data_IF_248347780141
#
_entry.id   IF_248347780141
#
_cell.length_a   1.000
_cell.length_b   1.000
_cell.length_c   1.000
_cell.angle_alpha   90.00
_cell.angle_beta   90.00
_cell.angle_gamma   90.00
#
_symmetry.space_group_name_H-M   'P 1'
#
loop_
_entity.id
_entity.type
_entity.pdbx_description
1 polymer ?
#
# COMPACT_ATOMS: atom_id res chain seq x y z
N UNK A 1 14.24 -8.02 -25.17
CA UNK A 1 13.98 -7.36 -23.78
C UNK A 1 12.49 -7.16 -24.33
N UNK A 2 11.08 -7.19 -22.83
CA UNK A 2 9.68 -7.31 -23.46
C UNK A 2 9.33 -5.93 -22.86
N UNK A 3 8.89 -5.39 -23.83
CA UNK A 3 7.87 -3.83 -23.53
C UNK A 3 6.42 -3.80 -23.30
N UNK A 4 6.06 -2.79 -22.63
CA UNK A 4 4.26 -2.73 -22.42
C UNK A 4 4.03 -1.46 -22.53
N UNK A 5 3.28 -1.37 -23.32
CA UNK A 5 2.83 0.67 -23.63
C UNK A 5 1.30 0.26 -23.12
N UNK A 6 0.97 1.15 -22.25
CA UNK A 6 -0.30 1.04 -21.68
C UNK A 6 -0.91 2.69 -22.44
N UNK A 7 -2.48 2.16 -22.91
CA UNK A 7 -3.45 3.43 -23.64
C UNK A 7 -4.85 3.11 -22.81
N UNK A 8 -5.10 4.20 -22.16
CA UNK A 8 -6.30 4.23 -21.31
C UNK A 8 -7.28 5.52 -21.25
N UNK A 9 -8.31 6.02 -21.40
CA UNK A 9 -8.77 6.62 -21.30
C UNK A 9 -9.93 6.60 -20.31
N UNK A 10 -9.17 7.66 -18.81
CA UNK A 10 -10.40 7.21 -17.61
C UNK A 10 -11.32 8.35 -17.19
N UNK A 11 -12.32 8.22 -17.00
CA UNK A 11 -13.73 9.43 -16.26
C UNK A 11 -14.03 8.83 -15.45
N UNK A 12 -13.90 9.99 -14.64
CA UNK A 12 -14.37 9.72 -13.10
C UNK A 12 -15.36 10.73 -12.64
N UNK A 13 -16.44 10.37 -12.35
CA UNK A 13 -16.86 11.96 -11.52
C UNK A 13 -17.54 11.10 -9.83
N UNK A 14 -17.88 12.44 -9.07
CA UNK A 14 -18.23 11.76 -7.86
C UNK A 14 -19.29 13.16 -7.76
N UNK A 15 -20.02 12.90 -6.46
CA UNK A 15 -20.94 13.76 -5.94
C UNK A 15 -20.55 13.48 -4.30
N UNK A 16 -20.81 14.25 -3.48
CA UNK A 16 -21.12 14.39 -2.11
C UNK A 16 -21.53 15.09 -1.38
N UNK A 17 -22.61 14.84 -0.36
CA UNK A 17 -23.47 15.67 0.20
C UNK A 17 -23.37 15.38 1.41
N UNK A 18 -22.82 16.49 2.76
CA UNK A 18 -22.82 16.54 3.84
C UNK A 18 -23.34 17.23 4.81
N UNK A 19 -23.94 16.75 6.16
CA UNK A 19 -24.35 17.94 7.33
C UNK A 19 -23.59 17.16 8.39
N UNK A 20 -23.03 18.53 8.94
CA UNK A 20 -22.54 18.37 10.06
C UNK A 20 -22.95 19.33 11.55
N UNK A 21 -23.12 19.19 12.73
CA UNK A 21 -23.10 19.54 13.41
C UNK A 21 -22.17 21.26 14.01
N UNK A 22 -22.45 21.80 14.49
CA UNK A 22 -21.53 23.21 15.07
C UNK A 22 -20.76 22.42 16.04
N UNK A 23 -19.59 23.31 16.12
CA UNK A 23 -18.22 22.43 17.07
C UNK A 23 -18.45 22.81 18.25
N UNK A 24 -18.03 22.38 19.20
CA UNK A 24 -17.74 22.65 20.78
C UNK A 24 -19.31 21.77 21.64
N UNK A 25 -20.42 21.09 20.93
CA UNK A 25 -21.81 20.63 21.44
C UNK A 25 -21.13 19.14 22.48
N UNK A 26 -21.84 18.77 23.07
CA UNK A 26 -21.44 17.55 23.63
C UNK A 26 -21.69 16.46 22.67
N UNK A 27 -22.31 16.57 21.86
CA UNK A 27 -22.45 15.61 20.44
C UNK A 27 -22.28 16.13 19.20
N UNK A 28 -20.87 16.61 18.40
CA UNK A 28 -20.57 16.43 17.45
C UNK A 28 -20.86 15.29 16.27
N UNK A 29 -21.55 15.33 15.35
CA UNK A 29 -21.38 14.47 14.52
C UNK A 29 -21.46 14.87 12.55
N UNK A 30 -21.59 14.04 12.00
CA UNK A 30 -21.53 14.55 10.49
C UNK A 30 -22.09 12.89 9.89
N UNK A 31 -23.02 13.44 8.83
CA UNK A 31 -23.65 12.54 7.92
C UNK A 31 -23.46 12.95 6.21
N UNK A 32 -23.75 11.96 5.53
CA UNK A 32 -23.71 11.79 4.20
C UNK A 32 -23.93 11.26 3.46
N UNK A 33 -23.98 11.42 1.99
CA UNK A 33 -24.77 10.09 0.67
C UNK A 33 -23.13 10.70 -0.15
N UNK A 34 -22.52 9.69 -0.51
CA UNK A 34 -21.99 10.00 -1.24
C UNK A 34 -22.25 9.27 -2.81
N UNK A 35 -21.92 9.64 -4.15
CA UNK A 35 -21.95 8.65 -5.36
C UNK A 35 -20.84 9.32 -5.93
N UNK A 36 -20.35 7.88 -7.03
CA UNK A 36 -19.24 8.16 -7.85
C UNK A 36 -19.84 7.15 -8.90
N UNK A 37 -19.36 7.37 -10.25
CA UNK A 37 -18.90 6.43 -10.95
C UNK A 37 -17.75 6.78 -12.04
N UNK A 38 -16.99 5.78 -12.46
CA UNK A 38 -16.10 5.07 -12.71
C UNK A 38 -15.75 4.74 -13.74
N UNK A 39 -15.64 4.89 -15.63
CA UNK A 39 -14.97 4.35 -16.46
C UNK A 39 -14.07 4.67 -17.22
N UNK A 40 -13.07 2.94 -17.63
CA UNK A 40 -12.01 2.99 -17.88
C UNK A 40 -12.04 2.18 -19.14
N UNK A 41 -11.93 2.77 -20.27
CA UNK A 41 -11.33 2.16 -21.63
C UNK A 41 -10.03 2.11 -21.78
N UNK A 42 -9.87 1.29 -22.13
CA UNK A 42 -7.89 1.06 -22.67
C UNK A 42 -7.38 -0.28 -23.12
N UNK A 43 -6.24 -0.46 -22.64
CA UNK A 43 -5.66 -1.67 -22.58
C UNK A 43 -3.85 -1.27 -22.81
N UNK A 44 -3.60 -2.31 -23.41
CA UNK A 44 -1.94 -2.32 -23.64
C UNK A 44 -2.18 -3.25 -24.67
N UNK A 45 -0.32 -2.95 -25.39
CA UNK A 45 0.15 -3.66 -25.95
C UNK A 45 1.34 -4.63 -25.12
N UNK A 46 1.97 -5.84 -25.52
CA UNK A 46 2.78 -6.62 -24.85
C UNK A 46 3.62 -6.85 -25.90
N UNK A 47 5.39 -6.49 -26.46
CA UNK A 47 6.19 -6.92 -27.33
C UNK A 47 6.84 -7.78 -26.30
N UNK A 48 6.70 -9.25 -26.75
CA UNK A 48 7.68 -10.33 -26.69
C UNK A 48 8.31 -11.41 -27.83
N UNK A 49 8.60 -10.18 -28.33
CA UNK A 49 9.25 -10.78 -29.87
C UNK A 49 10.90 -11.24 -29.81
N UNK A 50 11.28 -10.43 -28.66
CA UNK A 50 12.89 -10.61 -28.64
C UNK A 50 12.64 -11.33 -27.00
N UNK A 51 11.50 -12.31 -26.37
CA UNK A 51 12.12 -13.29 -25.39
C UNK A 51 11.89 -14.27 -26.30
N UNK A 52 13.30 -14.96 -26.15
CA UNK A 52 13.69 -16.52 -26.64
C UNK A 52 13.06 -17.30 -26.42
N UNK A 53 11.48 -17.41 -25.33
CA UNK A 53 10.39 -18.96 -26.00
C UNK A 53 9.35 -18.02 -26.01
N UNK A 54 9.30 -16.98 -26.80
CA UNK A 54 7.53 -16.57 -26.95
C UNK A 54 7.48 -15.78 -28.50
N UNK A 55 8.01 -14.89 -28.96
CA UNK A 55 8.28 -14.54 -30.14
C UNK A 55 7.19 -14.08 -31.01
N UNK A 56 6.31 -13.48 -29.72
CA UNK A 56 5.05 -12.59 -30.31
C UNK A 56 5.02 -11.28 -29.89
N UNK A 57 3.49 -10.84 -30.19
CA UNK A 57 3.30 -9.31 -29.98
C UNK A 57 1.65 -9.17 -29.07
N UNK A 58 1.67 -9.15 -28.66
CA UNK A 58 -0.07 -9.16 -27.71
C UNK A 58 -0.79 -7.68 -27.77
N UNK A 59 -1.98 -7.96 -27.77
CA UNK A 59 -2.82 -6.82 -27.22
C UNK A 59 -3.37 -7.00 -26.07
N UNK A 60 -4.19 -6.46 -25.56
CA UNK A 60 -4.97 -6.66 -24.08
C UNK A 60 -5.78 -5.61 -24.18
N UNK A 61 -7.17 -5.50 -24.35
CA UNK A 61 -8.38 -4.45 -24.43
C UNK A 61 -9.14 -4.53 -23.17
N UNK A 62 -9.81 -3.68 -22.64
CA UNK A 62 -10.45 -3.49 -21.76
C UNK A 62 -11.27 -2.20 -21.53
N UNK A 63 -12.71 -2.75 -20.92
CA UNK A 63 -13.47 -1.69 -20.67
C UNK A 63 -14.06 -1.86 -19.02
N UNK A 64 -13.38 -1.04 -18.40
CA UNK A 64 -14.20 -0.89 -16.68
C UNK A 64 -15.33 -0.11 -16.49
N UNK A 65 -16.31 -0.78 -15.62
CA UNK A 65 -17.17 0.54 -14.79
C UNK A 65 -17.38 0.29 -13.59
N UNK A 66 -17.60 1.45 -13.20
CA UNK A 66 -17.66 1.31 -11.54
C UNK A 66 -18.51 1.78 -11.29
N UNK A 67 -19.45 1.92 -10.43
CA UNK A 67 -20.51 2.78 -9.86
C UNK A 67 -20.69 2.01 -8.02
N UNK A 68 -20.70 3.36 -7.37
CA UNK A 68 -20.54 3.07 -6.12
C UNK A 68 -21.30 3.98 -5.28
N UNK A 69 -22.57 3.77 -4.43
CA UNK A 69 -23.06 4.68 -3.69
C UNK A 69 -23.06 4.07 -2.03
N UNK A 70 -23.05 5.62 -1.38
CA UNK A 70 -22.47 4.94 0.12
C UNK A 70 -24.00 5.99 0.83
N UNK A 71 -23.73 5.75 2.26
CA UNK A 71 -24.39 6.75 3.06
C UNK A 71 -23.83 6.33 4.50
N UNK A 72 -23.80 7.32 4.77
CA UNK A 72 -22.52 7.40 6.25
C UNK A 72 -22.91 8.01 7.34
N UNK A 73 -21.78 8.25 8.46
CA UNK A 73 -22.30 8.99 9.68
C UNK A 73 -21.09 8.47 10.67
N UNK A 74 -20.56 9.79 10.96
CA UNK A 74 -19.80 9.74 12.41
C UNK A 74 -20.54 10.31 13.92
N UNK A 75 -19.94 10.25 14.60
CA UNK A 75 -20.51 10.61 15.91
C UNK A 75 -19.46 10.83 17.12
N UNK A 76 -19.18 11.41 17.84
CA UNK A 76 -18.48 12.14 19.17
C UNK A 76 -18.93 12.21 20.17
N UNK A 77 -19.33 12.01 21.09
CA UNK A 77 -20.02 12.26 21.93
C UNK A 77 -19.47 12.24 23.47
N UNK A 78 -19.55 13.31 24.09
CA UNK A 78 -18.63 13.48 24.97
C UNK A 78 -19.74 13.04 26.68
N UNK A 79 -19.72 11.74 27.06
CA UNK A 79 -19.99 11.72 28.46
C UNK A 79 -19.87 12.56 29.48
N UNK A 80 -18.51 12.84 29.49
CA UNK A 80 -18.09 14.62 30.21
C UNK A 80 -16.59 14.67 30.09
N UNK A 81 -16.46 15.33 30.81
CA UNK A 81 -15.16 16.28 30.47
C UNK A 81 -14.10 15.37 30.09
N UNK A 82 -13.86 14.22 30.78
CA UNK A 82 -12.44 13.40 30.00
C UNK A 82 -13.14 12.26 29.14
N UNK A 83 -14.48 11.67 28.65
CA UNK A 83 -14.49 10.31 28.60
C UNK A 83 -15.49 10.80 27.47
N UNK A 84 -14.82 10.45 26.01
CA UNK A 84 -15.91 10.71 24.54
C UNK A 84 -16.31 9.30 24.15
N UNK A 85 -16.98 8.99 23.35
CA UNK A 85 -17.65 7.52 22.60
C UNK A 85 -17.65 8.14 21.12
N UNK A 86 -16.54 7.47 20.59
CA UNK A 86 -16.73 7.53 19.50
C UNK A 86 -17.42 6.64 18.60
N UNK A 87 -18.36 6.46 17.16
CA UNK A 87 -18.94 5.54 16.98
C UNK A 87 -19.04 6.16 14.76
N UNK A 88 -18.91 5.39 14.29
CA UNK A 88 -19.12 5.62 12.73
C UNK A 88 -19.53 4.66 12.26
N UNK A 89 -20.79 4.81 11.08
CA UNK A 89 -21.06 3.54 9.92
C UNK A 89 -21.15 3.83 8.66
N UNK A 90 -21.00 3.60 8.14
CA UNK A 90 -21.15 3.83 6.29
C UNK A 90 -21.49 2.22 5.66
N UNK A 91 -22.71 2.21 5.05
CA UNK A 91 -23.00 1.51 4.16
C UNK A 91 -22.95 1.92 2.65
N UNK A 92 -21.87 0.75 2.16
CA UNK A 92 -22.11 0.98 0.14
C UNK A 92 -22.28 -0.51 -0.41
N UNK A 93 -22.87 0.34 -1.12
CA UNK A 93 -23.12 -0.28 -2.30
C UNK A 93 -22.59 -0.16 -3.77
N UNK A 94 -21.87 -1.11 -4.34
CA UNK A 94 -20.80 -1.08 -5.31
C UNK A 94 -21.07 -1.71 -6.45
N UNK A 95 -20.87 -1.38 -7.66
CA UNK A 95 -21.20 -2.74 -8.83
C UNK A 95 -19.91 -2.33 -9.58
N UNK A 96 -19.43 -3.44 -10.27
CA UNK A 96 -18.41 -3.11 -10.79
C UNK A 96 -18.30 -4.36 -12.17
N UNK A 97 -18.03 -3.89 -13.26
CA UNK A 97 -18.15 -4.42 -14.99
C UNK A 97 -17.06 -4.04 -15.17
N UNK A 98 -16.67 -5.32 -16.01
CA UNK A 98 -15.39 -5.30 -17.16
C UNK A 98 -16.29 -6.27 -18.27
N UNK A 99 -15.80 -5.25 -19.16
CA UNK A 99 -16.98 -5.33 -20.48
C UNK A 99 -15.61 -5.02 -21.59
N UNK A 100 -16.00 -6.01 -22.36
CA UNK A 100 -15.41 -6.00 -23.94
C UNK A 100 -13.45 -6.79 -23.46
N UNK A 101 -13.43 -7.47 -22.35
CA UNK A 101 -12.45 -7.92 -22.33
C UNK A 101 -11.71 -8.10 -23.63
N UNK A 102 -10.46 -8.81 -24.22
CA UNK A 102 -9.42 -8.98 -24.96
C UNK A 102 -8.29 -9.58 -25.09
N UNK A 103 -7.53 -10.55 -25.27
CA UNK A 103 -6.72 -10.65 -25.19
C UNK A 103 -6.11 -11.68 -26.90
N UNK A 104 -5.20 -10.75 -27.33
CA UNK A 104 -5.15 -11.46 -28.52
C UNK A 104 -3.80 -11.04 -28.94
N UNK A 105 -2.98 -12.48 -30.26
CA UNK A 105 -1.72 -12.29 -30.72
C UNK A 105 -1.81 -11.03 -32.11
N UNK A 106 -0.93 -10.16 -32.09
CA UNK A 106 -1.29 -9.38 -33.28
C UNK A 106 0.29 -9.97 -34.35
N UNK A 107 1.16 -10.13 -34.19
CA UNK A 107 2.01 -11.37 -34.73
C UNK A 107 2.99 -12.03 -33.95
N UNK A 108 3.29 -13.35 -34.57
CA UNK A 108 3.49 -12.91 -36.55
C UNK A 108 1.98 -13.52 -37.00
N UNK A 109 1.53 -14.47 -35.98
CA UNK A 109 0.26 -15.09 -36.46
C UNK A 109 -0.93 -14.61 -35.54
N UNK A 110 -1.72 -13.71 -36.34
CA UNK A 110 -2.92 -13.37 -35.37
C UNK A 110 -4.26 -14.13 -34.30
N UNK A 111 -4.33 -14.10 -33.79
CA UNK A 111 -5.37 -15.12 -33.29
C UNK A 111 -6.25 -14.33 -31.61
N UNK A 112 -7.06 -14.68 -31.56
CA UNK A 112 -7.59 -14.17 -29.83
C UNK A 112 -7.46 -15.64 -29.06
N UNK A 113 -7.56 -14.95 -28.09
CA UNK A 113 -6.52 -15.94 -27.09
C UNK A 113 -7.97 -15.95 -25.71
N UNK A 114 -8.23 -14.93 -25.32
CA UNK A 114 -9.32 -14.93 -24.53
C UNK A 114 -10.50 -13.54 -25.05
N UNK A 115 -11.31 -13.77 -24.54
CA UNK A 115 -12.76 -12.27 -24.47
C UNK A 115 -13.30 -12.57 -22.98
N UNK A 116 -13.87 -11.57 -22.51
CA UNK A 116 -15.22 -12.13 -21.44
C UNK A 116 -15.65 -10.68 -21.31
N UNK A 117 -17.05 -10.81 -20.21
CA UNK A 117 -17.59 -9.77 -19.84
C UNK A 117 -18.11 -10.35 -18.70
N UNK A 118 -17.66 -9.48 -17.77
CA UNK A 118 -17.61 -10.17 -15.91
C UNK A 118 -18.45 -9.00 -15.56
N UNK A 119 -19.13 -9.53 -14.11
CA UNK A 119 -19.77 -8.28 -13.24
C UNK A 119 -19.70 -8.79 -12.05
N UNK A 120 -19.10 -8.08 -10.90
CA UNK A 120 -19.14 -8.62 -9.24
C UNK A 120 -19.97 -7.20 -8.70
N UNK A 121 -20.92 -7.33 -7.48
CA UNK A 121 -20.84 -6.24 -6.59
C UNK A 121 -20.43 -6.22 -5.67
N UNK A 122 -20.47 -5.27 -4.49
CA UNK A 122 -20.40 -5.41 -3.08
C UNK A 122 -21.53 -4.67 -2.63
N UNK A 123 -21.53 -5.35 -1.14
CA UNK A 123 -22.84 -4.41 -0.65
C UNK A 123 -22.33 -4.80 1.15
N UNK A 124 -22.04 -3.67 1.74
CA UNK A 124 -21.38 -3.79 2.67
C UNK A 124 -21.19 -2.60 4.11
N UNK A 125 -21.29 -2.97 4.65
CA UNK A 125 -21.21 -1.97 5.93
C UNK A 125 -19.96 -2.13 6.89
N UNK A 126 -19.29 -0.55 6.82
CA UNK A 126 -18.18 -0.47 7.63
C UNK A 126 -18.19 0.49 8.60
N UNK A 127 -17.51 0.25 9.72
CA UNK A 127 -17.68 0.94 10.83
C UNK A 127 -16.56 1.28 11.45
N UNK A 128 -16.75 2.05 12.93
CA UNK A 128 -15.58 2.11 13.99
C UNK A 128 -16.45 2.23 15.42
N UNK A 129 -15.59 1.99 16.41
CA UNK A 129 -16.27 2.25 17.73
C UNK A 129 -15.66 2.47 18.61
N UNK A 130 -15.31 3.19 19.15
CA UNK A 130 -14.23 3.32 20.04
C UNK A 130 -14.09 4.40 21.15
N UNK A 131 -13.93 4.59 22.38
CA UNK A 131 -13.51 5.52 23.63
C UNK A 131 -12.50 6.13 23.56
N UNK A 132 -12.12 7.13 24.18
CA UNK A 132 -11.45 8.25 23.97
C UNK A 132 -11.56 9.16 25.50
N UNK A 133 -10.61 8.75 26.35
CA UNK A 133 -10.02 9.11 28.20
C UNK A 133 -8.56 9.93 27.83
N UNK A 134 -9.42 11.28 28.20
CA UNK A 134 -8.60 12.55 28.33
C UNK A 134 -8.11 12.58 29.95
N UNK A 135 -6.68 11.98 30.07
CA UNK A 135 -6.42 12.03 31.79
C UNK A 135 -5.89 13.20 32.11
N UNK A 136 -5.65 13.97 31.02
CA UNK A 136 -5.24 15.60 31.69
C UNK A 136 -4.89 15.98 29.73
N UNK A 137 -4.64 17.28 30.13
CA UNK A 137 -5.01 17.85 28.51
C UNK A 137 -3.78 17.78 27.97
N UNK A 138 -2.88 17.19 28.18
CA UNK A 138 -2.35 16.75 27.66
C UNK A 138 -1.63 15.23 27.02
N UNK A 139 -2.90 14.12 27.76
CA UNK A 139 -2.39 13.10 27.76
C UNK A 139 -3.67 12.62 27.15
N UNK A 140 -4.08 11.74 26.19
CA UNK A 140 -5.23 10.91 25.92
C UNK A 140 -4.98 9.48 25.26
N UNK A 141 -6.16 8.61 26.15
CA UNK A 141 -5.16 7.25 25.97
C UNK A 141 -6.73 6.68 24.93
N UNK A 142 -6.31 5.87 24.23
CA UNK A 142 -7.78 5.16 23.48
C UNK A 142 -7.80 4.00 23.04
N UNK A 143 -9.37 3.48 22.93
CA UNK A 143 -9.69 1.94 22.03
C UNK A 143 -10.10 2.21 21.14
N UNK A 144 -10.10 1.35 20.02
CA UNK A 144 -10.99 1.18 19.38
C UNK A 144 -10.94 0.38 18.22
N UNK A 145 -12.41 -0.28 17.75
CA UNK A 145 -12.56 -1.75 17.18
C UNK A 145 -13.26 -0.78 15.90
N UNK A 146 -12.66 -0.97 14.05
CA UNK A 146 -13.21 -0.55 13.25
C UNK A 146 -13.21 -1.82 11.97
N UNK A 147 -14.33 -2.37 11.36
CA UNK A 147 -14.62 -2.97 10.11
C UNK A 147 -14.18 -1.85 8.70
N UNK A 148 -13.18 -2.42 8.00
CA UNK A 148 -12.94 -1.69 6.56
C UNK A 148 -13.27 -2.87 5.51
N UNK A 149 -13.70 -2.64 4.40
CA UNK A 149 -13.87 -3.60 3.33
C UNK A 149 -12.99 -2.73 2.70
N UNK A 150 -12.33 -3.68 1.16
CA UNK A 150 -11.82 -3.08 0.05
C UNK A 150 -12.29 -3.17 -1.09
N UNK A 151 -12.94 -3.22 -2.21
CA UNK A 151 -13.72 -3.85 -3.22
C UNK A 151 -12.62 -4.63 -3.91
N UNK A 152 -13.74 -5.58 -4.24
CA UNK A 152 -13.16 -6.60 -5.25
C UNK A 152 -12.78 -6.11 -6.30
N UNK A 153 -12.37 -7.30 -8.17
CA UNK A 153 -12.59 -6.37 -9.09
C UNK A 153 -11.79 -7.52 -9.63
N UNK A 154 -11.11 -7.26 -10.62
CA UNK A 154 -10.81 -8.14 -12.13
C UNK A 154 -9.35 -8.09 -11.72
N UNK A 155 -8.42 -9.20 -12.31
CA UNK A 155 -7.27 -9.13 -13.13
C UNK A 155 -7.19 -9.10 -14.55
N UNK A 156 -6.65 -7.51 -15.00
CA UNK A 156 -6.99 -7.91 -16.49
C UNK A 156 -5.14 -7.79 -17.37
N UNK A 157 -4.45 -9.16 -16.75
CA UNK A 157 -3.27 -9.14 -17.22
C UNK A 157 -3.28 -10.15 -19.04
N UNK A 158 -2.51 -10.45 -19.59
CA UNK A 158 -2.46 -10.85 -20.72
C UNK A 158 -3.28 -12.16 -20.35
N UNK A 159 -4.03 -12.52 -21.24
CA UNK A 159 -5.20 -13.85 -20.89
C UNK A 159 -5.11 -14.51 -21.97
N UNK A 160 -4.77 -16.34 -21.26
CA UNK A 160 -5.29 -17.39 -22.36
C UNK A 160 -6.14 -18.07 -22.14
N UNK A 161 -6.52 -18.11 -21.43
CA UNK A 161 -7.69 -18.69 -20.77
C UNK A 161 -8.94 -17.63 -20.23
N UNK A 162 -10.28 -17.88 -20.06
CA UNK A 162 -11.50 -17.32 -19.59
C UNK A 162 -11.28 -17.46 -18.36
N UNK A 163 -10.91 -18.37 -17.65
CA UNK A 163 -10.75 -18.63 -15.56
C UNK A 163 -10.01 -17.51 -15.07
N UNK A 164 -8.91 -17.12 -16.06
CA UNK A 164 -7.67 -16.24 -15.48
C UNK A 164 -8.42 -14.77 -14.76
N UNK A 165 -9.86 -14.69 -15.82
CA UNK A 165 -10.45 -13.47 -15.20
C UNK A 165 -12.05 -13.58 -14.82
N UNK A 166 -11.68 -14.77 -13.64
CA UNK A 166 -12.69 -14.74 -12.95
C UNK A 166 -12.61 -13.63 -11.87
N UNK A 167 -13.99 -12.99 -11.03
CA UNK A 167 -13.44 -12.00 -10.38
C UNK A 167 -12.73 -12.21 -9.10
N UNK A 168 -11.43 -11.47 -8.40
CA UNK A 168 -11.35 -11.59 -7.12
C UNK A 168 -12.63 -11.03 -5.95
N UNK A 169 -12.76 -11.66 -4.40
CA UNK A 169 -13.63 -10.92 -3.84
C UNK A 169 -12.52 -9.61 -3.32
N UNK A 170 -14.30 -8.95 -2.57
CA UNK A 170 -14.10 -7.75 -1.58
C UNK A 170 -13.32 -8.35 -0.32
N UNK A 171 -11.66 -7.55 -0.23
CA UNK A 171 -11.20 -7.85 1.29
C UNK A 171 -11.78 -6.93 2.53
N UNK A 172 -11.88 -7.93 3.98
CA UNK A 172 -11.93 -7.44 4.73
C UNK A 172 -11.58 -7.54 5.49
N UNK A 173 -11.11 -5.95 6.69
CA UNK A 173 -10.76 -5.84 7.61
C UNK A 173 -11.86 -5.80 9.31
N UNK A 174 -11.33 -6.48 10.20
CA UNK A 174 -11.46 -6.27 11.49
C UNK A 174 -10.46 -5.30 12.22
N UNK A 175 -10.18 -4.54 12.37
CA UNK A 175 -8.83 -3.59 13.18
C UNK A 175 -9.31 -3.17 14.83
N UNK A 176 -8.22 -4.14 15.65
CA UNK A 176 -8.51 -3.91 17.09
C UNK A 176 -7.32 -2.67 17.53
N UNK A 177 -7.34 -1.50 17.93
CA UNK A 177 -6.33 -0.72 18.14
C UNK A 177 -6.35 -0.10 19.63
N UNK A 178 -5.33 0.26 19.91
CA UNK A 178 -5.55 0.84 21.29
C UNK A 178 -4.02 2.20 21.49
N UNK A 179 -3.76 3.10 21.56
CA UNK A 179 -2.89 3.90 21.87
C UNK A 179 -2.95 5.06 22.61
N UNK A 180 -1.65 5.71 22.62
CA UNK A 180 -1.43 6.99 23.71
C UNK A 180 -0.68 8.09 22.90
N UNK A 181 -1.78 9.07 23.04
CA UNK A 181 -1.41 10.48 22.34
C UNK A 181 -1.25 11.39 23.50
N UNK A 182 0.65 11.66 23.63
CA UNK A 182 0.94 12.31 25.04
C UNK A 182 2.00 14.12 24.29
N UNK A 183 2.24 14.74 25.30
CA UNK A 183 2.69 15.98 25.00
C UNK A 183 3.67 16.60 26.46
N UNK A 184 4.63 16.36 26.68
CA UNK A 184 5.39 16.52 27.85
C UNK A 184 6.17 18.05 27.82
N UNK A 185 6.28 18.87 28.87
CA UNK A 185 7.01 19.73 29.13
C UNK A 185 7.02 21.10 28.32
N UNK A 186 6.12 21.25 28.00
CA UNK A 186 5.26 22.52 27.61
C UNK A 186 5.25 22.00 25.85
N UNK A 187 5.16 21.12 25.24
CA UNK A 187 5.15 20.25 23.81
C UNK A 187 7.05 20.10 23.23
N UNK A 188 7.69 20.14 24.16
CA UNK A 188 9.37 19.95 24.02
C UNK A 188 9.31 18.23 23.71
N UNK A 189 8.39 17.26 24.42
CA UNK A 189 8.33 15.77 23.83
C UNK A 189 6.94 15.70 23.24
N UNK A 190 6.40 15.49 22.43
CA UNK A 190 5.28 14.46 22.17
C UNK A 190 6.22 13.12 22.07
N UNK A 191 5.05 12.10 22.32
CA UNK A 191 4.93 10.73 22.11
C UNK A 191 3.86 10.39 22.12
N UNK A 192 3.73 9.33 21.10
CA UNK A 192 2.56 8.69 20.76
C UNK A 192 3.13 6.93 20.87
N UNK A 193 1.91 6.29 21.28
CA UNK A 193 2.28 5.30 21.29
C UNK A 193 0.82 4.06 20.54
N UNK A 194 0.72 3.48 19.63
CA UNK A 194 -0.09 2.47 19.68
C UNK A 194 0.48 0.86 19.21
N UNK A 195 -0.26 0.01 19.75
CA UNK A 195 -0.58 -1.32 19.77
C UNK A 195 -2.23 -1.69 18.72
N UNK A 196 -1.96 -2.46 17.50
CA UNK A 196 -2.68 -3.15 17.27
C UNK A 196 -3.34 -4.33 16.30
N UNK A 197 -4.28 -4.86 16.27
CA UNK A 197 -4.86 -6.33 15.70
C UNK A 197 -5.53 -6.09 14.53
N UNK A 198 -5.22 -7.02 13.32
CA UNK A 198 -6.05 -7.00 12.53
C UNK A 198 -6.41 -8.40 11.89
N UNK A 199 -7.59 -8.82 11.92
CA UNK A 199 -7.92 -9.79 11.32
C UNK A 199 -8.75 -9.81 9.91
N UNK A 200 -8.14 -10.31 8.79
CA UNK A 200 -8.36 -10.22 7.42
C UNK A 200 -9.09 -11.38 7.12
N UNK A 201 -9.99 -11.00 6.26
CA UNK A 201 -11.23 -12.25 5.70
C UNK A 201 -10.46 -11.78 3.71
N UNK A 202 -10.42 -12.64 3.24
CA UNK A 202 -10.15 -12.30 1.68
C UNK A 202 -9.01 -11.75 1.36
N UNK A 203 -7.97 -11.90 2.17
CA UNK A 203 -7.38 -10.70 2.20
C UNK A 203 -6.35 -10.82 0.80
N UNK A 204 -6.64 -9.78 -0.27
CA UNK A 204 -6.15 -9.59 -1.84
C UNK A 204 -4.29 -9.84 -2.21
N UNK A 205 -4.28 -10.66 -2.30
CA UNK A 205 -2.76 -10.92 -2.69
C UNK A 205 -2.23 -11.17 -4.09
N UNK A 206 -1.25 -10.94 -4.74
CA UNK A 206 -0.72 -10.96 -6.04
C UNK A 206 -0.65 -12.16 -5.99
N UNK A 207 -1.27 -13.39 -6.73
CA UNK A 207 -0.70 -14.68 -6.73
C UNK A 207 -0.61 -15.25 -8.49
N UNK A 208 -0.74 -16.61 -8.10
CA UNK A 208 -0.39 -17.23 -9.73
C UNK A 208 -1.45 -17.91 -10.02
N UNK A 209 -1.54 -18.52 -11.72
CA UNK A 209 -2.13 -19.63 -11.52
C UNK A 209 -1.34 -20.25 -12.95
N UNK A 210 -1.81 -21.55 -12.85
CA UNK A 210 -0.97 -22.32 -13.55
C UNK A 210 -2.29 -23.00 -14.79
N UNK A 211 -1.89 -22.85 -16.28
CA UNK A 211 -2.70 -22.91 -17.54
C UNK A 211 -1.72 -24.10 -18.03
N UNK A 212 -2.67 -24.17 -19.20
CA UNK A 212 -1.62 -24.86 -20.47
C UNK A 212 -0.95 -24.14 -21.40
N UNK A 213 -0.96 -22.83 -21.37
CA UNK A 213 -0.44 -22.23 -21.81
C UNK A 213 0.78 -21.21 -20.54
N UNK A 214 0.95 -21.56 -19.86
CA UNK A 214 1.93 -21.08 -19.04
C UNK A 214 1.22 -20.80 -17.53
N UNK A 215 2.52 -20.53 -16.53
CA UNK A 215 2.17 -19.43 -15.42
C UNK A 215 1.44 -18.31 -15.80
N UNK A 216 0.66 -17.29 -15.32
CA UNK A 216 0.28 -16.07 -15.21
C UNK A 216 0.34 -15.76 -13.91
N UNK A 217 0.26 -14.31 -13.39
CA UNK A 217 -0.57 -13.43 -12.31
C UNK A 217 -1.87 -13.43 -12.38
N UNK A 218 -1.97 -13.54 -11.17
CA UNK A 218 -3.76 -13.28 -10.93
C UNK A 218 -3.94 -13.06 -9.16
N UNK A 219 -4.96 -11.41 -9.57
CA UNK A 219 -5.41 -11.24 -7.97
C UNK A 219 -5.75 -12.24 -7.33
N UNK A 220 -5.67 -12.85 -5.70
CA UNK A 220 -6.10 -14.23 -5.70
C UNK A 220 -6.58 -13.49 -3.83
N UNK A 221 -7.56 -13.80 -3.06
CA UNK A 221 -7.71 -13.86 -1.98
C UNK A 221 -7.56 -14.59 -0.95
N UNK A 222 -6.57 -14.46 0.03
CA UNK A 222 -6.42 -15.64 1.12
C UNK A 222 -7.87 -15.65 1.88
N UNK A 223 -8.33 -16.81 2.31
CA UNK A 223 -9.64 -16.68 3.26
C UNK A 223 -9.02 -16.19 4.60
N UNK A 224 -8.15 -16.44 5.24
CA UNK A 224 -7.53 -16.04 6.58
C UNK A 224 -6.32 -15.38 6.70
N UNK A 225 -6.35 -14.13 7.59
CA UNK A 225 -4.77 -14.02 7.68
C UNK A 225 -4.55 -12.94 8.99
N UNK A 226 -3.95 -12.26 9.53
CA UNK A 226 -3.62 -11.58 10.50
C UNK A 226 -2.84 -10.97 10.80
N UNK A 227 -2.74 -9.70 10.88
CA UNK A 227 -1.52 -8.59 11.32
C UNK A 227 -1.50 -8.22 12.40
N UNK A 228 -0.64 -8.49 13.87
CA UNK A 228 -0.10 -7.53 14.52
C UNK A 228 0.71 -6.94 14.91
N UNK A 229 0.83 -5.58 15.70
CA UNK A 229 2.08 -4.60 15.77
C UNK A 229 1.95 -3.96 17.17
N UNK A 230 3.22 -3.19 16.93
CA UNK A 230 3.08 -2.04 18.05
C UNK A 230 4.21 -0.89 16.97
N UNK A 231 3.71 0.78 17.13
CA UNK A 231 4.40 1.76 16.76
C UNK A 231 4.63 2.87 17.74
N UNK A 232 5.45 3.38 17.88
CA UNK A 232 6.05 4.33 18.60
C UNK A 232 6.64 5.77 17.78
N UNK A 233 6.04 7.06 18.03
CA UNK A 233 6.81 8.09 17.03
C UNK A 233 6.60 8.93 18.78
N UNK A 234 8.03 10.11 18.64
CA UNK A 234 8.52 10.93 19.22
C UNK A 234 8.91 12.21 18.73
N UNK A 235 8.55 13.23 19.02
CA UNK A 235 9.21 14.38 18.74
C UNK A 235 9.75 15.16 19.91
N UNK A 236 11.07 15.38 19.91
CA UNK A 236 11.73 15.93 20.78
C UNK A 236 12.71 17.18 20.72
N UNK A 237 12.37 17.94 21.36
CA UNK A 237 12.97 19.75 21.61
C UNK A 237 13.60 19.82 22.84
N UNK A 238 14.59 19.08 22.81
CA UNK A 238 15.38 18.94 24.53
C UNK A 238 16.06 20.37 24.45
N UNK A 239 16.54 21.16 23.45
CA UNK A 239 17.08 22.59 23.09
C UNK A 239 16.12 23.26 22.02
N UNK A 240 15.71 24.48 22.02
CA UNK A 240 14.92 25.42 21.16
C UNK A 240 15.81 25.31 19.79
N UNK A 241 16.51 25.38 19.25
CA UNK A 241 17.16 25.02 17.97
C UNK A 241 17.64 23.38 17.93
N UNK A 242 17.31 22.36 18.70
CA UNK A 242 17.54 20.98 18.22
C UNK A 242 16.05 20.51 18.15
N UNK A 243 15.74 19.43 17.31
CA UNK A 243 14.49 18.65 16.93
C UNK A 243 14.78 16.88 16.32
N UNK A 244 14.71 16.13 17.13
CA UNK A 244 15.21 14.60 17.17
C UNK A 244 13.25 14.16 16.80
N UNK A 245 13.66 13.73 16.09
CA UNK A 245 12.50 12.75 15.77
C UNK A 245 12.45 11.09 15.39
N UNK A 246 11.73 10.82 15.87
CA UNK A 246 11.96 9.09 15.67
C UNK A 246 10.95 8.24 15.57
N UNK A 247 10.48 7.18 14.91
CA UNK A 247 9.37 6.71 14.72
C UNK A 247 9.93 5.50 14.93
N UNK A 248 9.36 4.07 15.04
CA UNK A 248 9.53 2.60 15.52
C UNK A 248 8.75 2.00 15.44
N UNK A 249 8.24 1.05 14.37
CA UNK A 249 7.18 0.14 13.96
C UNK A 249 8.08 -1.28 13.93
N UNK A 250 7.02 -1.97 14.95
CA UNK A 250 6.89 -3.63 14.98
C UNK A 250 5.81 -4.39 14.17
N UNK A 251 5.74 -5.27 13.47
CA UNK A 251 4.59 -6.22 12.88
C UNK A 251 5.07 -6.84 12.43
N UNK A 252 4.39 -8.23 12.51
CA UNK A 252 4.36 -9.64 12.55
C UNK A 252 2.89 -9.88 12.08
N UNK A 253 2.76 -10.98 10.80
CA UNK A 253 1.52 -11.17 10.41
C UNK A 253 1.51 -12.33 9.47
N UNK A 254 0.58 -13.63 9.86
CA UNK A 254 1.06 -14.74 9.03
C UNK A 254 -0.48 -15.01 8.64
N UNK A 255 -0.22 -16.06 7.94
CA UNK A 255 -1.46 -16.58 7.09
C UNK A 255 -1.86 -17.40 7.99
N UNK A 256 -3.34 -17.63 8.77
CA UNK A 256 -4.37 -18.20 9.44
C UNK A 256 -5.02 -19.57 8.50
N UNK A 257 -5.34 -19.71 7.28
CA UNK A 257 -5.78 -20.74 6.07
C UNK A 257 -5.32 -19.98 4.36
N UNK A 258 -4.80 -20.78 4.26
CA UNK A 258 -4.41 -20.51 2.61
C UNK A 258 -3.68 -21.66 2.27
N UNK A 259 -4.74 -22.44 1.19
CA UNK A 259 -4.12 -23.05 0.57
C UNK A 259 -4.01 -23.07 -0.93
N UNK A 260 -2.90 -22.74 -1.33
CA UNK A 260 -2.25 -22.17 -2.87
C UNK A 260 -1.31 -22.82 -3.29
N UNK A 261 -1.10 -22.58 -4.98
CA UNK A 261 -0.21 -23.04 -5.62
C UNK A 261 0.93 -23.20 -5.05
N UNK A 262 1.65 -24.42 -5.46
CA UNK A 262 3.08 -24.67 -5.22
C UNK A 262 3.75 -24.74 -6.81
N UNK A 263 4.48 -23.18 -6.75
CA UNK A 263 4.66 -23.27 -7.90
C UNK A 263 6.40 -23.72 -8.10
N UNK A 264 6.86 -24.22 -7.25
CA UNK A 264 8.24 -25.04 -7.48
C UNK A 264 7.90 -26.69 -7.67
N UNK A 265 7.02 -27.25 -6.83
CA UNK A 265 6.51 -28.38 -7.09
C UNK A 265 5.56 -28.36 -8.66
N UNK A 266 4.76 -27.46 -8.39
CA UNK A 266 3.93 -27.44 -10.33
C UNK A 266 5.06 -27.48 -11.11
N UNK A 267 5.76 -26.56 -11.50
CA UNK A 267 6.86 -26.27 -12.56
C UNK A 267 8.04 -27.72 -12.42
N UNK A 268 8.19 -28.51 -11.11
CA UNK A 268 9.00 -30.04 -11.46
C UNK A 268 7.75 -30.81 -12.13
N UNK A 269 6.34 -30.95 -11.79
CA UNK A 269 5.38 -31.99 -12.31
C UNK A 269 5.10 -31.37 -14.01
N UNK A 270 5.79 -30.31 -14.06
CA UNK A 270 5.68 -30.21 -15.88
C UNK A 270 6.02 -31.43 -16.89
N UNK A 271 5.27 -31.81 -17.59
CA UNK A 271 5.77 -32.48 -18.63
C UNK A 271 6.63 -32.16 -19.67
N UNK A 272 7.56 -33.14 -19.26
CA UNK A 272 8.97 -32.98 -20.45
C UNK A 272 8.81 -33.23 -21.56
N UNK A 273 7.52 -33.92 -22.12
CA UNK A 273 7.23 -34.21 -23.93
C UNK A 273 6.73 -33.04 -24.37
N UNK A 274 5.76 -32.53 -23.55
CA UNK A 274 4.84 -31.70 -24.21
C UNK A 274 4.59 -30.23 -23.26
N UNK A 275 5.76 -30.43 -22.54
CA UNK A 275 5.61 -28.77 -21.77
C UNK A 275 4.66 -28.76 -21.23
N UNK A 276 3.58 -29.56 -21.07
CA UNK A 276 2.22 -28.87 -20.18
C UNK A 276 2.33 -28.75 -18.82
N UNK A 277 1.52 -28.48 -18.32
CA UNK A 277 1.07 -28.68 -17.05
C UNK A 277 -0.27 -29.25 -16.87
N UNK A 278 0.17 -30.65 -16.73
CA UNK A 278 -1.32 -31.62 -16.90
C UNK A 278 -1.48 -31.68 -14.95
N UNK A 279 -0.94 -31.39 -13.89
CA UNK A 279 -0.86 -31.97 -12.86
C UNK A 279 -0.61 -30.13 -11.81
N UNK A 280 -1.56 -29.21 -11.10
CA UNK A 280 -1.28 -28.49 -10.34
C UNK A 280 -1.30 -28.40 -8.96
N UNK A 281 -0.09 -28.52 -7.90
CA UNK A 281 -0.03 -29.21 -6.90
C UNK A 281 -0.58 -27.50 -5.78
N UNK A 282 -1.25 -28.54 -4.98
CA UNK A 282 -1.22 -27.37 -4.06
C UNK A 282 -0.48 -27.90 -2.53
N UNK A 283 -0.38 -26.41 -1.62
CA UNK A 283 0.14 -27.07 -0.82
C UNK A 283 -0.33 -26.33 0.13
N UNK A 284 -0.47 -26.85 1.74
CA UNK A 284 -1.19 -25.51 2.65
C UNK A 284 -0.21 -24.78 3.20
N UNK A 285 -0.25 -23.25 3.31
CA UNK A 285 0.28 -22.16 3.62
C UNK A 285 0.35 -21.53 4.94
N UNK A 286 -1.01 -22.23 5.60
CA UNK A 286 -0.99 -21.62 7.15
C UNK A 286 0.55 -21.72 8.00
N UNK A 287 0.53 -21.00 9.18
CA UNK A 287 1.85 -20.75 9.34
C UNK A 287 2.73 -20.00 9.01
N UNK A 288 2.54 -19.71 7.58
CA UNK A 288 3.89 -18.87 6.80
C UNK A 288 2.93 -17.27 7.04
N UNK A 289 4.65 -16.84 7.35
CA UNK A 289 4.64 -15.37 7.91
C UNK A 289 3.95 -14.61 6.52
N UNK A 290 3.49 -12.96 6.36
CA UNK A 290 3.38 -12.01 5.42
C UNK A 290 4.46 -11.49 5.04
N UNK A 291 4.98 -11.68 3.65
CA UNK A 291 6.15 -10.91 2.98
C UNK A 291 6.21 -9.53 3.56
N UNK A 292 6.41 -9.23 4.57
CA UNK A 292 6.72 -7.55 4.91
C UNK A 292 7.49 -7.82 5.96
N UNK A 293 8.32 -6.48 6.16
CA UNK A 293 9.76 -6.59 7.12
C UNK A 293 8.89 -6.61 8.09
N UNK A 294 9.85 -7.02 9.19
CA UNK A 294 9.50 -7.10 11.21
C UNK A 294 9.41 -5.61 11.73
N UNK A 295 10.82 -5.28 11.48
CA UNK A 295 11.06 -4.04 11.90
C UNK A 295 10.98 -2.81 10.73
N UNK A 296 10.48 -1.28 11.05
CA UNK A 296 10.54 -0.60 10.37
C UNK A 296 10.89 0.61 11.43
N UNK A 297 12.15 1.28 11.10
CA UNK A 297 12.74 2.21 12.28
C UNK A 297 13.27 4.02 10.77
N UNK A 298 12.57 5.03 11.49
CA UNK A 298 12.76 6.13 10.82
C UNK A 298 13.11 7.30 12.03
N UNK A 299 14.44 7.86 11.76
CA UNK A 299 14.72 9.05 12.40
C UNK A 299 15.00 10.29 11.85
N UNK A 300 15.07 11.36 12.42
CA UNK A 300 15.59 12.82 11.68
C UNK A 300 16.44 13.22 13.00
N UNK A 301 17.41 14.31 12.85
CA UNK A 301 18.30 15.65 13.64
C UNK A 301 18.14 16.29 12.40
N UNK A 302 17.34 17.67 13.42
CA UNK A 302 17.65 19.03 12.94
C UNK A 302 18.35 19.68 13.90
N UNK A 303 19.74 20.53 13.63
CA UNK A 303 20.01 21.40 14.45
C UNK A 303 20.12 23.11 13.29
N UNK A 304 19.57 24.21 14.15
CA UNK A 304 19.33 25.40 13.69
C UNK A 304 20.57 26.06 14.43
N UNK A 305 21.34 26.64 14.02
CA UNK A 305 22.13 28.00 14.33
C UNK A 305 22.44 28.98 13.69
N UNK A 306 22.68 30.45 14.58
CA UNK A 306 22.90 31.47 13.81
C UNK A 306 24.54 31.44 13.34
N UNK A 307 24.92 32.17 12.63
CA UNK A 307 26.31 32.38 12.27
C UNK A 307 26.47 33.74 11.51
N UNK A 308 26.69 34.87 12.02
CA UNK A 308 26.59 35.86 12.05
C UNK A 308 25.08 36.92 11.54
N UNK A 309 24.83 36.90 10.19
CA UNK A 309 23.53 37.10 9.68
C UNK A 309 22.61 36.06 8.74
N UNK A 310 23.06 35.10 8.80
CA UNK A 310 23.11 33.88 8.71
C UNK A 310 22.60 32.89 9.64
N UNK A 311 20.96 32.00 9.04
CA UNK A 311 20.40 31.17 9.58
C UNK A 311 21.24 30.10 9.06
N UNK A 312 21.58 28.70 9.84
CA UNK A 312 22.92 27.39 9.01
C UNK A 312 21.34 26.22 9.66
N UNK A 313 21.05 25.64 8.79
CA UNK A 313 20.22 24.66 9.31
C UNK A 313 21.09 23.42 9.00
N UNK A 314 21.76 22.32 9.66
CA UNK A 314 22.12 21.09 9.58
C UNK A 314 21.12 20.18 9.83
N UNK A 315 20.68 18.80 8.85
CA UNK A 315 20.04 17.72 9.33
C UNK A 315 20.27 16.48 8.86
N UNK A 316 20.31 15.67 9.86
CA UNK A 316 19.93 13.80 8.96
C UNK A 316 18.81 13.33 9.04
N UNK A 317 18.65 12.60 7.72
CA UNK A 317 17.60 11.34 8.32
C UNK A 317 18.25 10.51 8.01
N UNK A 318 17.37 8.79 8.76
CA UNK A 318 18.04 7.98 8.73
C UNK A 318 16.66 6.68 8.40
N UNK A 319 16.82 5.89 8.15
CA UNK A 319 15.99 4.63 7.63
C UNK A 319 15.99 3.58 8.09
N UNK A 320 15.50 2.35 8.94
CA UNK A 320 16.35 0.95 9.02
C UNK A 320 15.33 0.13 7.96
N UNK A 321 14.85 -0.53 7.45
CA UNK A 321 14.06 -1.49 7.18
C UNK A 321 14.65 -3.16 7.21
N UNK A 322 14.21 -3.63 7.71
CA UNK A 322 14.56 -5.32 8.01
C UNK A 322 14.30 -6.18 6.86
N UNK A 323 14.88 -6.83 6.90
CA UNK A 323 14.66 -8.33 5.96
C UNK A 323 13.52 -8.67 5.31
N UNK A 324 12.95 -8.98 4.42
CA UNK A 324 11.28 -9.66 4.09
C UNK A 324 11.82 -10.68 2.99
N UNK A 325 10.94 -11.53 2.93
CA UNK A 325 10.34 -12.59 1.90
C UNK A 325 9.60 -11.80 0.22
N UNK A 326 10.44 -12.02 -0.56
CA UNK A 326 9.88 -11.51 -1.66
C UNK A 326 9.18 -12.94 -2.29
N UNK A 327 7.81 -13.25 -2.16
CA UNK A 327 7.00 -14.27 -2.46
C UNK A 327 7.14 -14.31 -4.14
N UNK A 328 7.41 -13.39 -4.85
CA UNK A 328 7.15 -13.48 -6.31
C UNK A 328 8.72 -14.22 -6.98
N UNK A 329 9.65 -13.58 -6.45
CA UNK A 329 10.69 -14.06 -6.48
C UNK A 329 11.27 -15.17 -5.61
N UNK A 330 10.57 -15.83 -4.69
CA UNK A 330 11.18 -16.76 -3.82
C UNK A 330 12.33 -16.81 -2.90
N UNK A 331 13.01 -15.24 -2.75
CA UNK A 331 13.98 -15.28 -1.86
C UNK A 331 14.07 -14.04 -0.93
N UNK A 332 15.32 -13.65 -0.22
CA UNK A 332 15.51 -12.67 0.40
C UNK A 332 15.89 -11.38 -0.09
N UNK A 333 14.85 -10.74 0.46
CA UNK A 333 15.67 -9.04 0.40
C UNK A 333 16.17 -8.63 1.85
N UNK A 334 17.29 -8.03 1.32
CA UNK A 334 18.00 -8.08 2.66
C UNK A 334 18.07 -6.89 3.45
N UNK A 335 17.84 -6.59 4.87
CA UNK A 335 17.82 -5.40 5.76
C UNK A 335 18.84 -4.69 5.36
N UNK A 336 18.53 -3.16 5.39
CA UNK A 336 19.55 -2.25 4.85
C UNK A 336 18.97 -0.54 5.59
N UNK A 337 20.03 0.10 5.72
CA UNK A 337 20.06 1.75 6.22
C UNK A 337 20.03 2.41 5.01
N UNK A 338 19.01 3.40 5.04
CA UNK A 338 19.20 4.49 4.20
C UNK A 338 19.53 5.82 5.04
N UNK A 339 20.91 6.67 4.97
CA UNK A 339 21.15 7.65 5.59
C UNK A 339 21.31 8.78 4.72
N UNK A 340 20.64 10.04 5.25
CA UNK A 340 20.88 11.14 4.22
C UNK A 340 21.33 12.73 5.22
N UNK A 341 21.74 13.49 4.44
CA UNK A 341 22.64 14.51 5.18
C UNK A 341 22.23 15.65 4.65
N UNK A 342 22.28 16.83 5.00
CA UNK A 342 22.21 18.32 4.36
C UNK A 342 22.15 19.17 5.44
N UNK A 343 22.97 20.61 4.70
CA UNK A 343 22.88 21.92 5.41
C UNK A 343 22.43 22.96 4.49
N UNK A 344 21.88 23.44 4.95
CA UNK A 344 21.36 24.80 4.36
C UNK A 344 21.46 26.01 5.10
N UNK A 345 22.16 27.19 4.38
CA UNK A 345 22.34 28.57 4.95
C UNK A 345 21.32 29.61 4.41
N UNK A 346 20.36 30.34 4.78
CA UNK A 346 19.81 31.17 4.87
C UNK A 346 19.99 32.39 5.66
N UNK A 347 20.34 33.77 4.40
CA UNK A 347 20.53 35.09 5.41
C UNK A 347 19.19 35.21 6.34
N UNK A 348 19.54 35.76 7.39
CA UNK A 348 18.04 36.49 7.98
C UNK A 348 17.05 37.50 7.48
N UNK A 349 17.55 38.55 6.57
CA UNK A 349 16.69 39.17 6.07
C UNK A 349 16.95 38.84 4.24
N UNK A 350 17.05 37.59 4.37
CA UNK A 350 17.45 37.49 2.56
C UNK A 350 15.80 36.25 2.11
N UNK A 351 15.72 36.89 0.93
CA UNK A 351 14.89 35.98 0.17
C UNK A 351 15.48 34.68 -0.52
N UNK A 352 16.55 34.41 -0.14
CA UNK A 352 17.12 33.33 -0.61
C UNK A 352 17.86 31.78 -0.08
N UNK A 353 17.69 30.92 -0.11
CA UNK A 353 18.69 29.96 0.64
C UNK A 353 19.62 28.84 -0.85
N UNK A 354 20.95 28.60 0.36
CA UNK A 354 21.86 27.79 -0.22
C UNK A 354 21.87 26.58 0.19
N UNK A 355 21.49 25.79 -0.25
CA UNK A 355 22.06 24.15 0.53
C UNK A 355 22.52 22.99 -0.43
N UNK A 356 23.35 22.11 0.59
CA UNK A 356 23.77 20.90 -0.18
C UNK A 356 23.61 19.44 0.92
N UNK A 357 23.40 18.89 0.06
CA UNK A 357 23.15 17.79 0.02
C UNK A 357 23.41 16.12 0.00
N UNK A 358 23.45 15.48 0.16
CA UNK A 358 23.72 13.83 0.19
C UNK A 358 22.43 13.24 0.89
N UNK A 359 22.16 12.17 -0.72
CA UNK A 359 21.56 11.22 -0.44
C UNK A 359 22.05 9.84 -0.45
N UNK A 360 21.33 8.69 0.59
CA UNK A 360 22.11 7.37 0.70
C UNK A 360 23.73 7.86 0.97
N UNK A 361 24.24 8.49 1.95
CA UNK A 361 25.59 9.01 2.74
C UNK A 361 26.54 7.92 2.54
N UNK A 362 25.80 7.04 3.28
CA UNK A 362 26.66 5.33 3.13
C UNK A 362 27.20 4.24 2.32
N UNK A 363 26.52 4.81 1.06
CA UNK A 363 26.67 4.49 -0.06
C UNK A 363 26.25 2.84 0.00
N UNK A 364 24.64 2.81 0.52
CA UNK A 364 24.53 1.64 0.80
C UNK A 364 23.40 0.74 -0.24
N UNK A 365 24.03 -0.29 -1.12
CA UNK A 365 23.24 -1.30 -2.23
C UNK A 365 22.22 -1.40 -1.26
N UNK A 366 20.95 -1.27 -2.13
CA UNK A 366 19.76 -2.71 -1.45
C UNK A 366 18.94 -2.36 -3.01
N UNK A 367 17.61 -3.37 -2.34
CA UNK A 367 16.58 -3.52 -3.18
C UNK A 367 15.43 -3.16 -2.28
N UNK A 368 14.74 -2.41 -3.13
CA UNK A 368 12.72 -2.24 -2.62
C UNK A 368 11.81 -2.93 -2.83
N UNK A 369 12.17 -3.94 -4.18
CA UNK A 369 11.75 -4.84 -4.54
C UNK A 369 12.38 -5.91 -5.60
N UNK A 370 11.82 -7.37 -5.43
CA UNK A 370 11.99 -8.16 -6.45
C UNK A 370 11.21 -8.95 -6.83
N UNK A 371 11.25 -9.27 -8.00
CA UNK A 371 10.08 -9.87 -9.34
C UNK A 371 10.46 -10.86 -10.37
N UNK A 372 9.51 -11.92 -10.76
CA UNK A 372 10.10 -12.49 -11.75
C UNK A 372 8.97 -12.44 -12.62
N UNK A 373 9.39 -12.06 -14.02
CA UNK A 373 8.73 -11.73 -15.39
C UNK A 373 8.88 -13.09 -15.85
N UNK A 374 7.93 -13.56 -16.58
CA UNK A 374 8.28 -15.22 -17.49
C UNK A 374 9.54 -16.15 -16.47
N UNK A 375 10.73 -15.98 -17.22
CA UNK A 375 11.67 -16.64 -16.90
C UNK A 375 12.99 -15.56 -16.24
N UNK A 376 12.48 -14.22 -16.37
CA UNK A 376 13.62 -13.17 -16.17
C UNK A 376 13.57 -12.98 -14.48
N UNK A 377 14.45 -12.86 -13.66
CA UNK A 377 14.25 -12.09 -12.08
C UNK A 377 15.01 -10.58 -12.76
N UNK A 378 13.98 -9.98 -12.04
CA UNK A 378 13.87 -8.21 -11.71
C UNK A 378 14.52 -7.57 -10.52
N UNK A 379 14.81 -6.86 -10.36
CA UNK A 379 15.30 -6.07 -9.28
C UNK A 379 14.73 -4.57 -9.43
N UNK A 380 14.46 -3.64 -8.40
CA UNK A 380 14.35 -2.54 -8.15
C UNK A 380 15.50 -1.93 -7.17
N UNK A 381 16.75 -1.44 -7.85
CA UNK A 381 17.54 -1.45 -6.46
C UNK A 381 17.29 0.37 -6.06
N UNK A 382 17.80 0.78 -4.98
CA UNK A 382 17.83 2.14 -4.40
C UNK A 382 18.58 2.88 -5.12
N UNK A 383 17.99 4.52 -5.38
CA UNK A 383 19.34 5.21 -6.08
C UNK A 383 20.96 4.66 -5.06
N UNK A 384 21.89 4.93 -6.03
CA UNK A 384 23.03 4.97 -5.25
C UNK A 384 23.60 6.46 -4.93
N UNK A 385 24.17 7.05 -3.73
CA UNK A 385 24.97 8.57 -3.17
C UNK A 385 24.69 8.89 -4.28
N UNK A 386 24.04 9.81 -4.28
CA UNK A 386 23.61 11.31 -4.84
C UNK A 386 24.09 12.65 -3.72
N UNK A 387 24.82 13.35 -4.43
CA UNK A 387 24.92 14.74 -4.13
C UNK A 387 24.94 15.86 -4.72
N UNK A 388 24.44 16.89 -4.47
CA UNK A 388 23.76 18.23 -4.83
C UNK A 388 23.40 19.33 -4.42
N UNK A 389 23.52 20.33 -4.88
CA UNK A 389 23.22 21.94 -4.64
C UNK A 389 21.69 21.66 -4.83
N UNK A 390 21.45 22.42 -3.80
CA UNK A 390 19.60 23.10 -3.81
C UNK A 390 20.10 24.85 -3.77
N UNK A 391 19.27 25.75 -4.28
CA UNK A 391 19.11 27.01 -5.04
C UNK A 391 17.70 27.15 -4.47
N UNK A 392 17.28 28.26 -3.72
CA UNK A 392 15.93 28.30 -3.20
C UNK A 392 15.73 30.35 -3.51
N UNK A 393 15.13 30.60 -4.13
CA UNK A 393 14.09 31.95 -3.76
C UNK A 393 12.84 32.21 -3.51
N UNK A 394 12.39 32.89 -2.52
CA UNK A 394 10.89 33.17 -2.05
C UNK A 394 10.46 34.67 -2.79
N UNK A 395 9.70 34.67 -3.56
CA UNK A 395 9.48 36.28 -4.03
C UNK A 395 8.34 36.51 -3.36
#
# INVERSE_FOLDING_TARGET
>A
QAGTFFFNDIKTSSQEVRLASPTGGRAQWLAGVYHANESVDGGFYSDFSQARTLGFYMSTTYGQKVETTGVFGNLDYRLNDRLTLVGGLRYEDESRELNNFKTEILAPNPSVRATASKSQSMREWTGKLGVEYTISDDILTYANVSRGVKSGGFTTYNSGLPDQLEPFKFEELIAYETGVKSSFWDRKLQFNAAAFYYDYRDQQLQGVLYTQTGRVGRMINVPKSHIQGAEIEAVWRPLPNLTITQALAYKYGEYDEFFFVNSTATEAAKDPATGQYNTIIYSDRAGERLPFPKWDYKGSVAYDWRMGDWGVEAQTNYAFRDEKFSTSSNSIIDSYWLVNAGVTARPMNGNYAFGVYVNNLTDSYSEESRNRFISAATGSPNPPRTWGVRLSYRY
#
